data_IF_366623626534
#
_entry.id   IF_366623626534
#
_cell.length_a   1.000
_cell.length_b   1.000
_cell.length_c   1.000
_cell.angle_alpha   90.00
_cell.angle_beta   90.00
_cell.angle_gamma   90.00
#
_symmetry.space_group_name_H-M   'P 1'
#
loop_
_entity.id
_entity.type
_entity.pdbx_description
1 polymer ?
#
# COMPACT_ATOMS: atom_id res chain seq x y z
N UNK A 1 9.93 9.37 -20.55
CA UNK A 1 9.07 9.96 -19.91
C UNK A 1 7.90 9.22 -18.55
N UNK A 2 7.68 9.00 -17.47
CA UNK A 2 7.06 8.78 -16.55
C UNK A 2 5.65 9.11 -16.56
N UNK A 3 4.35 8.66 -16.22
CA UNK A 3 2.76 9.40 -16.64
C UNK A 3 1.94 9.10 -15.22
N UNK A 4 2.07 9.08 -14.34
CA UNK A 4 1.24 8.87 -13.05
C UNK A 4 -0.77 9.28 -13.50
N UNK A 5 -1.36 8.34 -13.37
CA UNK A 5 -2.81 8.47 -13.81
C UNK A 5 -3.08 7.78 -12.52
N UNK A 6 -3.98 9.36 -12.00
CA UNK A 6 -4.83 8.73 -10.94
C UNK A 6 -6.21 8.32 -11.02
N UNK A 7 -6.97 7.36 -10.97
CA UNK A 7 -8.13 6.41 -10.75
C UNK A 7 -8.62 6.86 -9.34
N UNK A 8 -9.91 6.02 -9.59
CA UNK A 8 -11.07 6.50 -7.92
C UNK A 8 -10.97 5.06 -7.54
N UNK A 9 -10.11 4.38 -7.15
CA UNK A 9 -10.33 3.35 -6.51
C UNK A 9 -9.49 3.26 -5.30
N UNK A 10 -9.19 2.95 -4.46
CA UNK A 10 -8.93 2.66 -3.41
C UNK A 10 -7.19 3.17 -3.22
N UNK A 11 -6.38 3.89 -2.87
CA UNK A 11 -4.54 3.70 -2.32
C UNK A 11 -4.77 4.03 -1.26
N UNK A 12 -3.65 2.95 -0.82
CA UNK A 12 -2.55 3.35 0.44
C UNK A 12 -1.52 3.59 0.09
N UNK A 13 -1.67 5.33 0.44
CA UNK A 13 -0.50 6.27 0.35
C UNK A 13 1.39 5.56 1.50
N UNK A 14 1.50 4.38 0.99
CA UNK A 14 3.10 3.88 1.28
C UNK A 14 3.75 4.92 1.06
N UNK A 15 5.28 4.73 1.85
CA UNK A 15 6.58 5.79 0.97
C UNK A 15 7.35 5.53 -0.32
N UNK A 16 6.90 3.97 -0.46
CA UNK A 16 7.66 3.13 -1.86
C UNK A 16 6.83 4.10 -2.80
N UNK A 17 5.36 4.14 -2.73
CA UNK A 17 4.01 4.72 -3.81
C UNK A 17 4.36 5.88 -3.93
N UNK A 18 4.73 6.63 -2.79
CA UNK A 18 5.17 8.13 -2.93
C UNK A 18 6.11 8.12 -3.81
N UNK A 19 7.27 7.55 -3.49
CA UNK A 19 8.76 7.76 -3.69
C UNK A 19 8.64 7.61 -5.34
N UNK A 20 7.62 6.55 -6.04
CA UNK A 20 7.59 6.18 -6.98
C UNK A 20 7.08 7.45 -7.76
N UNK A 21 5.99 7.59 -7.41
CA UNK A 21 5.04 8.69 -8.05
C UNK A 21 5.43 9.97 -7.85
N UNK A 22 6.04 10.54 -6.98
CA UNK A 22 7.18 11.43 -7.12
C UNK A 22 8.74 11.80 -8.37
N UNK A 23 8.46 10.90 -8.78
CA UNK A 23 9.49 10.62 -10.59
C UNK A 23 8.40 11.02 -11.49
N UNK A 24 7.27 11.48 -11.16
CA UNK A 24 6.36 11.99 -12.36
C UNK A 24 6.37 13.18 -13.28
N UNK A 25 6.87 12.64 -14.69
CA UNK A 25 6.82 14.14 -15.17
C UNK A 25 5.84 14.63 -16.00
N UNK A 26 4.74 14.28 -15.62
CA UNK A 26 3.07 14.19 -15.67
C UNK A 26 2.38 13.53 -15.05
N UNK A 27 1.19 14.27 -14.23
CA UNK A 27 0.46 13.76 -13.34
C UNK A 27 -1.09 13.70 -14.19
N UNK A 28 -1.80 12.91 -14.67
CA UNK A 28 -3.52 12.88 -15.22
C UNK A 28 -4.36 12.25 -13.78
N UNK A 29 -5.28 13.03 -13.74
CA UNK A 29 -6.39 12.61 -12.66
C UNK A 29 -7.14 12.49 -13.54
N UNK A 30 -8.25 11.39 -13.35
CA UNK A 30 -9.99 11.01 -13.70
C UNK A 30 -10.80 11.00 -12.71
N UNK A 31 -11.08 12.04 -12.98
CA UNK A 31 -12.87 12.42 -12.31
C UNK A 31 -12.46 12.36 -10.53
N UNK A 32 -13.18 11.39 -9.50
CA UNK A 32 -12.54 11.10 -8.30
C UNK A 32 -11.97 10.90 -7.91
N UNK A 33 -10.51 10.44 -9.08
CA UNK A 33 -9.20 9.95 -8.71
C UNK A 33 -8.28 11.19 -8.44
N UNK A 34 -8.76 12.52 -8.36
CA UNK A 34 -8.10 13.73 -8.24
C UNK A 34 -7.85 14.00 -6.66
N UNK A 35 -8.72 13.54 -6.00
CA UNK A 35 -8.67 13.21 -4.11
C UNK A 35 -7.25 12.10 -3.81
N UNK A 36 -7.03 11.83 -4.79
CA UNK A 36 -5.11 10.93 -4.45
C UNK A 36 -4.54 12.28 -4.55
N UNK A 37 -3.91 12.90 -4.97
CA UNK A 37 -2.66 13.39 -5.31
C UNK A 37 -2.19 14.02 -3.80
N UNK A 38 -3.59 14.85 -3.26
CA UNK A 38 -3.06 15.46 -2.09
C UNK A 38 -2.36 14.28 -1.31
N UNK A 39 -2.87 12.65 -0.99
CA UNK A 39 -2.64 12.43 -0.09
C UNK A 39 -1.25 11.54 -0.81
N UNK A 40 -0.89 11.85 -1.90
CA UNK A 40 0.29 11.07 -2.66
C UNK A 40 1.34 11.95 -2.37
N UNK A 41 0.61 13.29 -1.95
CA UNK A 41 2.16 14.14 -2.70
C UNK A 41 2.21 14.83 -3.80
N UNK A 42 1.17 14.53 -4.51
CA UNK A 42 1.25 15.28 -6.14
C UNK A 42 0.21 16.80 -6.58
N UNK A 43 0.71 17.08 -7.58
CA UNK A 43 -0.54 18.13 -8.01
C UNK A 43 -0.73 17.49 -9.45
N UNK A 44 -1.74 17.26 -9.67
CA UNK A 44 -2.66 17.30 -11.35
C UNK A 44 -1.98 18.07 -12.18
N UNK A 45 -1.63 17.79 -13.64
CA UNK A 45 -1.28 18.70 -14.44
C UNK A 45 -2.74 19.20 -15.17
N UNK A 46 -3.54 17.42 -15.57
CA UNK A 46 -5.25 17.71 -15.92
C UNK A 46 -5.59 16.70 -14.76
N UNK A 47 -7.05 17.50 -15.35
CA UNK A 47 -8.09 16.26 -14.64
C UNK A 47 -8.78 16.25 -15.67
N UNK A 48 -9.43 14.98 -15.99
CA UNK A 48 -10.65 14.30 -17.21
C UNK A 48 -11.62 14.00 -16.55
N UNK A 49 -12.98 14.85 -16.64
CA UNK A 49 -13.55 13.97 -16.21
C UNK A 49 -15.48 14.59 -16.47
N UNK A 50 -16.44 14.23 -16.06
CA UNK A 50 -17.55 15.28 -15.92
C UNK A 50 -17.71 16.09 -14.60
N UNK A 51 -16.59 15.63 -13.91
CA UNK A 51 -16.21 16.61 -12.12
C UNK A 51 -18.30 16.32 -11.23
N UNK A 52 -18.53 15.51 -11.79
CA UNK A 52 -19.37 15.14 -10.64
C UNK A 52 -19.59 14.04 -9.58
N UNK A 53 -18.69 13.22 -9.22
CA UNK A 53 -17.80 12.75 -8.39
C UNK A 53 -16.92 13.43 -7.48
N UNK A 54 -16.30 14.60 -7.68
CA UNK A 54 -15.31 15.37 -7.50
C UNK A 54 -16.16 15.73 -6.39
N UNK A 55 -15.48 16.20 -4.97
CA UNK A 55 -15.70 17.13 -3.94
C UNK A 55 -15.70 18.55 -3.86
N UNK A 56 -16.16 19.51 -3.31
CA UNK A 56 -16.00 21.04 -3.56
C UNK A 56 -14.52 20.83 -2.88
N UNK A 57 -14.34 20.00 -2.05
CA UNK A 57 -12.53 20.83 -0.94
C UNK A 57 -11.83 20.26 -2.24
N UNK A 58 -12.26 19.54 -3.09
CA UNK A 58 -11.15 19.00 -4.01
C UNK A 58 -11.38 19.56 -4.86
N UNK A 59 -12.35 20.25 -5.80
CA UNK A 59 -12.22 21.07 -6.55
C UNK A 59 -11.37 22.50 -6.09
N UNK A 60 -11.80 23.07 -4.37
CA UNK A 60 -10.61 23.90 -4.59
C UNK A 60 -9.10 24.24 -4.77
N UNK A 61 -8.97 22.78 -4.50
CA UNK A 61 -7.48 22.95 -4.38
C UNK A 61 -6.87 22.40 -5.80
N UNK A 62 -7.79 22.41 -7.04
CA UNK A 62 -7.02 22.32 -8.36
C UNK A 62 -7.02 23.82 -9.22
N UNK A 63 -7.66 24.76 -8.09
CA UNK A 63 -7.34 26.10 -8.78
C UNK A 63 -5.85 25.94 -9.76
N UNK A 64 -5.80 26.32 -10.60
CA UNK A 64 -4.52 26.52 -11.82
C UNK A 64 -4.37 25.09 -12.60
N UNK A 65 -5.11 24.30 -12.28
CA UNK A 65 -5.05 23.05 -13.01
C UNK A 65 -5.65 22.96 -14.02
N UNK A 66 -5.04 22.82 -15.12
CA UNK A 66 -6.54 22.60 -16.40
C UNK A 66 -7.78 21.04 -16.26
N UNK A 67 -8.32 21.31 -16.48
CA UNK A 67 -10.20 21.04 -16.65
C UNK A 67 -10.38 20.91 -17.80
N UNK A 68 -10.19 19.17 -18.24
CA UNK A 68 -11.07 18.49 -19.59
C UNK A 68 -12.37 18.17 -19.25
N UNK A 69 -13.15 19.11 -19.63
CA UNK A 69 -14.45 18.40 -19.38
C UNK A 69 -14.86 17.26 -20.65
N UNK A 70 -15.38 15.87 -20.21
CA UNK A 70 -16.05 14.96 -21.05
C UNK A 70 -17.07 14.32 -21.14
N UNK A 71 -18.15 14.22 -21.80
CA UNK A 71 -19.36 14.01 -21.68
C UNK A 71 -19.59 12.41 -20.71
N UNK A 72 -20.61 12.52 -19.78
CA UNK A 72 -20.74 10.89 -19.07
C UNK A 72 -21.16 10.38 -19.96
N UNK A 73 -21.99 10.25 -20.94
CA UNK A 73 -22.49 9.39 -22.11
C UNK A 73 -21.17 9.28 -23.11
N UNK A 74 -19.98 8.82 -22.80
CA UNK A 74 -18.97 8.61 -23.84
C UNK A 74 -19.05 7.34 -23.54
N UNK A 75 -19.05 6.67 -25.18
CA UNK A 75 -18.61 5.17 -24.74
C UNK A 75 -17.48 4.48 -24.36
N UNK A 76 -16.83 5.32 -23.32
CA UNK A 76 -15.49 5.20 -22.73
C UNK A 76 -14.99 5.92 -21.30
N UNK A 77 -14.65 4.79 -20.55
CA UNK A 77 -14.12 5.39 -18.71
C UNK A 77 -13.32 6.22 -18.99
N UNK A 78 -13.46 7.01 -18.05
CA UNK A 78 -12.70 8.09 -17.48
C UNK A 78 -11.43 7.56 -17.73
N UNK A 79 -11.07 6.31 -17.25
CA UNK A 79 -9.68 6.14 -17.04
C UNK A 79 -8.68 6.15 -18.48
N UNK A 80 -9.53 5.39 -19.92
CA UNK A 80 -9.05 5.57 -20.10
C UNK A 80 -8.84 7.30 -20.95
N UNK A 81 -9.89 7.60 -20.81
CA UNK A 81 -9.80 9.39 -21.39
C UNK A 81 -8.13 9.72 -20.98
N UNK A 82 -7.96 9.51 -19.49
CA UNK A 82 -6.95 9.66 -18.44
C UNK A 82 -5.47 9.45 -19.35
N UNK A 83 -5.56 8.14 -19.96
CA UNK A 83 -4.43 7.25 -20.36
C UNK A 83 -4.21 7.95 -21.63
N UNK A 84 -5.00 8.06 -22.48
CA UNK A 84 -4.91 8.48 -23.89
C UNK A 84 -4.58 10.14 -23.78
N UNK A 85 -4.39 10.85 -22.51
CA UNK A 85 -3.87 12.21 -22.42
C UNK A 85 -2.73 12.31 -21.37
N UNK A 86 -2.54 11.08 -20.90
CA UNK A 86 -0.72 10.88 -20.23
C UNK A 86 -0.16 10.81 -21.48
N UNK A 87 -1.12 9.65 -22.33
CA UNK A 87 0.14 9.22 -23.79
C UNK A 87 0.05 10.80 -24.69
N UNK A 88 -0.67 11.11 -25.01
CA UNK A 88 -0.45 12.92 -25.67
C UNK A 88 0.22 13.65 -25.15
N UNK A 89 0.62 13.83 -23.89
CA UNK A 89 1.47 14.56 -23.15
C UNK A 89 2.79 14.08 -23.54
N UNK A 90 3.08 12.28 -23.63
CA UNK A 90 4.42 12.25 -24.19
C UNK A 90 4.86 11.03 -22.83
N UNK A 91 3.71 10.63 -22.04
CA UNK A 91 4.27 9.38 -21.67
C UNK A 91 4.29 7.95 -21.92
N UNK A 92 5.30 7.26 -21.94
CA UNK A 92 6.17 6.04 -21.85
C UNK A 92 5.87 5.08 -21.07
N UNK A 93 5.86 5.43 -19.80
CA UNK A 93 6.24 4.51 -19.16
C UNK A 93 4.91 5.27 -17.94
N UNK A 94 3.55 4.14 -17.60
CA UNK A 94 2.11 4.83 -17.21
C UNK A 94 1.64 3.78 -16.13
N UNK A 95 1.57 4.53 -14.61
CA UNK A 95 1.96 4.29 -13.89
C UNK A 95 0.28 4.69 -13.07
N UNK A 96 -0.61 3.92 -12.79
CA UNK A 96 -1.55 4.27 -12.53
C UNK A 96 -2.26 3.48 -11.04
N UNK A 97 -2.53 4.55 -11.02
CA UNK A 97 -2.90 4.52 -9.32
C UNK A 97 -4.00 4.56 -8.66
N UNK A 98 -4.38 3.68 -7.66
CA UNK A 98 -6.32 3.74 -7.58
C UNK A 98 -6.89 2.30 -8.39
N UNK A 99 -5.87 1.92 -8.91
CA UNK A 99 -6.87 0.71 -10.00
C UNK A 99 -7.57 -0.38 -9.30
N UNK A 100 -6.91 -0.69 -7.91
CA UNK A 100 -7.85 -1.70 -7.30
C UNK A 100 -8.94 -0.46 -6.12
N UNK A 101 -9.83 -1.82 -5.03
CA UNK A 101 -10.42 -1.64 -4.78
C UNK A 101 -11.75 -1.16 -5.13
N UNK A 102 -12.71 -0.95 -4.43
CA UNK A 102 -14.26 0.11 -4.74
C UNK A 102 -15.28 -0.71 -5.67
N UNK A 103 -15.73 -0.66 -6.89
CA UNK A 103 -16.28 -1.07 -7.81
C UNK A 103 -15.69 -2.08 -8.48
N UNK A 104 -15.84 -3.49 -8.15
CA UNK A 104 -15.26 -4.77 -8.19
C UNK A 104 -15.23 -4.78 -10.65
N UNK A 105 -16.05 -4.34 -11.24
CA UNK A 105 -16.36 -4.26 -12.62
C UNK A 105 -15.27 -2.89 -13.16
N UNK A 106 -15.29 -1.65 -12.26
CA UNK A 106 -13.99 -1.01 -12.51
C UNK A 106 -12.27 -1.52 -12.09
N UNK A 107 -12.19 -2.18 -11.48
CA UNK A 107 -11.14 -2.85 -11.26
C UNK A 107 -10.61 -3.99 -12.31
N UNK A 108 -11.65 -4.82 -12.49
CA UNK A 108 -11.06 -5.82 -13.72
C UNK A 108 -11.26 -5.21 -14.60
N UNK A 109 -11.99 -3.94 -15.25
CA UNK A 109 -11.44 -2.74 -16.33
C UNK A 109 -10.08 -2.27 -16.55
N UNK A 110 -10.26 -1.70 -15.68
CA UNK A 110 -8.92 -0.99 -15.50
C UNK A 110 -7.27 -1.85 -15.00
N UNK A 111 -7.23 -3.46 -14.87
CA UNK A 111 -6.31 -4.58 -15.08
C UNK A 111 -5.81 -4.78 -16.81
N UNK A 112 -7.76 -4.75 -17.51
CA UNK A 112 -7.79 -5.33 -18.85
C UNK A 112 -6.96 -3.96 -19.92
N UNK A 113 -7.39 -2.89 -18.92
CA UNK A 113 -6.69 -1.37 -20.21
C UNK A 113 -5.51 -1.34 -19.65
N UNK A 114 -5.35 -1.09 -18.66
CA UNK A 114 -3.92 -1.59 -18.37
C UNK A 114 -2.45 -2.42 -19.39
N UNK A 115 -3.11 -3.78 -19.39
CA UNK A 115 -2.43 -4.79 -19.89
C UNK A 115 -2.67 -4.54 -21.68
N UNK A 116 -3.47 -3.96 -21.94
CA UNK A 116 -3.96 -3.57 -23.37
C UNK A 116 -2.75 -2.66 -24.07
N UNK A 117 -2.85 -1.28 -22.69
CA UNK A 117 -1.45 -0.42 -23.13
C UNK A 117 0.08 -0.96 -23.14
N UNK A 118 0.20 -2.27 -21.89
CA UNK A 118 1.22 -2.66 -22.52
C UNK A 118 1.81 -3.47 -23.30
N UNK A 119 0.61 -3.86 -23.93
CA UNK A 119 0.70 -4.93 -25.01
C UNK A 119 0.79 -4.29 -26.19
N UNK A 120 0.22 -2.64 -26.64
CA UNK A 120 0.44 -1.51 -27.45
C UNK A 120 2.19 -0.72 -27.14
N UNK A 121 2.99 -1.16 -26.19
CA UNK A 121 3.98 -0.78 -26.37
C UNK A 121 4.44 -0.32 -24.90
N UNK A 122 3.30 0.43 -24.47
CA UNK A 122 3.77 1.25 -23.42
C UNK A 122 4.67 0.33 -22.10
N UNK A 123 5.02 0.95 -20.68
CA UNK A 123 5.75 0.29 -19.95
C UNK A 123 4.67 0.54 -19.15
N UNK A 124 3.75 -0.53 -17.99
CA UNK A 124 2.52 -0.29 -17.56
C UNK A 124 3.14 -0.51 -16.04
N UNK A 125 2.75 0.31 -14.95
CA UNK A 125 2.48 -0.16 -13.80
C UNK A 125 1.16 -0.28 -13.17
N UNK A 126 0.74 -0.68 -12.27
CA UNK A 126 -1.29 -0.87 -11.63
C UNK A 126 -0.86 -0.67 -10.13
N UNK A 127 -1.40 0.19 -9.67
CA UNK A 127 -0.98 0.32 -8.16
C UNK A 127 -2.36 0.82 -6.92
N UNK A 128 -2.05 -0.29 -5.98
CA UNK A 128 -2.78 -0.03 -5.29
C UNK A 128 -2.13 0.66 -3.61
N UNK A 129 -0.94 0.53 -3.96
CA UNK A 129 -0.13 0.57 -2.94
C UNK A 129 0.15 0.02 -1.66
N UNK A 130 -0.68 -1.30 -1.43
CA UNK A 130 -0.45 -1.83 -0.89
C UNK A 130 -0.52 -3.95 -1.96
N UNK A 131 -0.52 -3.30 -2.97
CA UNK A 131 0.12 -4.32 -3.78
C UNK A 131 0.55 -3.46 -5.47
N UNK A 132 1.03 -4.00 -5.63
CA UNK A 132 1.66 -3.87 -7.70
C UNK A 132 1.35 -4.75 -8.23
N UNK A 133 0.54 -4.60 -9.46
CA UNK A 133 0.35 -5.48 -11.03
C UNK A 133 1.11 -5.04 -12.06
N UNK A 134 1.95 -5.83 -12.43
CA UNK A 134 3.07 -5.90 -12.98
C UNK A 134 2.46 -6.92 -14.93
N UNK A 135 1.79 -5.97 -15.75
CA UNK A 135 1.91 -6.61 -17.12
C UNK A 135 3.09 -7.11 -17.31
N UNK A 136 3.16 -8.35 -18.26
CA UNK A 136 4.23 -9.55 -18.94
C UNK A 136 3.71 -9.64 -20.23
N UNK A 137 4.15 -9.28 -21.46
CA UNK A 137 4.08 -9.65 -22.94
C UNK A 137 4.55 -10.65 -23.20
N UNK A 138 4.18 -11.75 -24.28
CA UNK A 138 5.15 -12.14 -25.20
C UNK A 138 6.67 -11.92 -25.50
N UNK A 139 7.71 -12.66 -25.07
CA UNK A 139 8.87 -12.28 -25.40
C UNK A 139 9.35 -11.74 -24.21
N UNK A 140 8.63 -11.19 -23.14
CA UNK A 140 8.91 -9.98 -22.51
C UNK A 140 9.55 -10.92 -21.19
N UNK A 141 10.36 -10.28 -19.97
CA UNK A 141 11.39 -11.09 -18.85
C UNK A 141 10.90 -9.81 -18.19
N UNK A 142 10.46 -10.11 -16.26
CA UNK A 142 9.85 -9.14 -15.91
C UNK A 142 10.72 -9.64 -14.51
N UNK A 143 11.90 -9.06 -13.65
CA UNK A 143 12.23 -9.48 -12.43
C UNK A 143 12.07 -8.90 -11.75
N UNK A 144 12.33 -9.05 -10.37
CA UNK A 144 12.59 -8.28 -9.09
C UNK A 144 13.19 -8.97 -8.06
N UNK A 145 13.52 -8.17 -7.05
CA UNK A 145 14.07 -8.73 -5.86
C UNK A 145 13.34 -8.45 -4.87
N UNK A 146 13.21 -9.82 -4.23
CA UNK A 146 12.06 -9.93 -3.48
C UNK A 146 12.58 -11.08 -1.86
N UNK A 147 11.84 -10.17 -0.89
CA UNK A 147 12.38 -11.22 0.38
C UNK A 147 11.59 -12.27 0.20
N UNK A 148 12.43 -13.21 0.90
CA UNK A 148 11.81 -14.90 1.13
C UNK A 148 10.44 -14.57 1.74
N UNK A 149 9.58 -15.70 1.44
CA UNK A 149 7.98 -15.59 1.98
C UNK A 149 7.03 -14.82 1.19
N UNK A 150 7.47 -13.93 0.67
CA UNK A 150 6.88 -12.41 -0.13
C UNK A 150 5.98 -13.48 -1.04
N UNK A 151 4.61 -13.22 -1.05
CA UNK A 151 3.58 -13.83 -2.05
C UNK A 151 3.74 -13.20 -3.59
N UNK A 152 4.09 -14.02 -4.29
CA UNK A 152 3.59 -13.62 -5.49
C UNK A 152 2.83 -14.45 -6.59
N UNK A 153 1.59 -13.42 -7.13
CA UNK A 153 0.69 -14.21 -7.99
C UNK A 153 1.17 -14.00 -9.15
N UNK A 154 0.98 -15.01 -10.18
CA UNK A 154 0.93 -15.07 -11.91
C UNK A 154 -0.15 -15.45 -12.61
N UNK A 155 -1.20 -13.96 -12.71
CA UNK A 155 -2.25 -14.86 -13.61
C UNK A 155 -2.22 -14.74 -14.97
N UNK A 156 -2.60 -15.49 -15.87
CA UNK A 156 -2.53 -15.70 -17.37
C UNK A 156 -3.95 -14.62 -17.92
N UNK A 157 -3.66 -14.06 -18.83
CA UNK A 157 -4.21 -12.76 -19.52
C UNK A 157 -5.00 -13.71 -20.75
N UNK A 158 -4.77 -14.49 -21.15
CA UNK A 158 -5.22 -15.01 -22.46
C UNK A 158 -5.14 -17.01 -22.47
N UNK A 159 -6.06 -17.30 -23.19
CA UNK A 159 -5.52 -18.78 -23.11
C UNK A 159 -4.23 -19.17 -23.67
N UNK A 160 -3.93 -20.19 -23.50
CA UNK A 160 -2.44 -21.13 -23.81
C UNK A 160 -1.14 -19.86 -23.69
N UNK A 161 -1.33 -19.27 -22.54
CA UNK A 161 -0.21 -18.34 -22.12
C UNK A 161 0.58 -19.61 -21.66
N UNK A 162 2.12 -19.14 -22.09
CA UNK A 162 3.27 -20.10 -21.82
C UNK A 162 4.19 -19.19 -21.32
N UNK A 163 4.69 -19.74 -19.95
CA UNK A 163 5.82 -18.74 -19.04
C UNK A 163 6.71 -19.93 -18.22
N UNK A 164 7.64 -18.99 -18.42
CA UNK A 164 8.73 -19.65 -16.80
C UNK A 164 8.68 -18.81 -15.89
N UNK A 165 8.66 -19.44 -14.60
CA UNK A 165 8.91 -18.57 -13.44
C UNK A 165 10.55 -19.32 -12.58
N UNK A 166 10.89 -18.38 -12.28
CA UNK A 166 11.92 -18.67 -11.34
C UNK A 166 12.46 -17.79 -10.08
N UNK A 167 12.55 -18.36 -9.04
CA UNK A 167 12.84 -18.05 -7.75
C UNK A 167 11.82 -18.15 -6.52
N UNK A 168 10.67 -18.64 -7.36
CA UNK A 168 9.22 -18.78 -6.82
C UNK A 168 9.51 -20.25 -5.89
N UNK A 169 8.73 -20.40 -4.90
CA UNK A 169 8.28 -22.15 -4.50
C UNK A 169 7.98 -23.04 -5.25
N UNK A 170 7.17 -22.65 -6.00
CA UNK A 170 6.67 -23.37 -7.24
C UNK A 170 6.94 -22.88 -8.97
N UNK A 171 8.50 -23.23 -9.04
CA UNK A 171 8.70 -22.81 -10.20
C UNK A 171 8.30 -23.04 -11.35
N UNK A 172 8.31 -23.02 -12.65
CA UNK A 172 7.73 -23.57 -14.12
C UNK A 172 8.38 -23.10 -14.62
N UNK A 173 8.75 -24.20 -15.82
CA UNK A 173 9.74 -24.06 -17.04
C UNK A 173 8.86 -24.31 -18.28
N UNK A 174 8.28 -23.05 -18.69
CA UNK A 174 8.24 -23.95 -20.67
C UNK A 174 7.19 -24.29 -20.48
N UNK A 175 6.16 -23.92 -19.15
CA UNK A 175 4.69 -24.50 -18.68
C UNK A 175 3.68 -23.97 -19.52
N UNK A 176 2.44 -24.06 -19.21
CA UNK A 176 1.41 -23.28 -19.94
C UNK A 176 -0.10 -22.89 -18.63
N UNK A 177 -0.10 -21.89 -18.30
CA UNK A 177 -1.22 -21.36 -16.97
C UNK A 177 -2.20 -20.98 -18.16
N UNK A 178 -2.96 -21.65 -17.67
CA UNK A 178 -4.70 -20.77 -18.46
C UNK A 178 -5.47 -19.71 -17.58
N UNK A 179 -5.96 -18.83 -17.96
CA UNK A 179 -6.73 -17.70 -17.26
C UNK A 179 -7.71 -18.10 -16.24
N UNK A 180 -7.89 -19.44 -16.71
CA UNK A 180 -9.41 -19.83 -15.76
C UNK A 180 -9.19 -20.88 -14.80
N UNK A 181 -7.66 -20.84 -14.26
CA UNK A 181 -7.34 -21.67 -13.55
C UNK A 181 -6.67 -20.96 -12.33
N UNK A 182 -6.59 -21.79 -11.15
CA UNK A 182 -5.76 -21.09 -10.06
C UNK A 182 -4.30 -21.10 -9.96
N UNK A 183 -3.53 -22.05 -11.27
CA UNK A 183 -2.27 -22.27 -11.14
C UNK A 183 -1.65 -20.89 -11.13
N UNK A 184 -0.19 -20.81 -10.77
CA UNK A 184 0.26 -19.46 -10.27
C UNK A 184 0.01 -18.36 -9.38
N UNK A 185 -1.36 -18.43 -8.67
CA UNK A 185 -1.56 -17.69 -7.61
C UNK A 185 -1.04 -18.60 -6.29
N UNK A 186 -0.80 -17.39 -5.54
CA UNK A 186 -0.17 -17.25 -3.94
C UNK A 186 0.99 -18.24 -3.97
N UNK A 187 1.83 -18.44 -5.02
CA UNK A 187 3.07 -18.63 -4.94
C UNK A 187 4.08 -17.75 -4.25
N UNK A 188 5.23 -18.21 -3.89
CA UNK A 188 6.11 -17.42 -2.72
C UNK A 188 7.59 -17.28 -3.10
N UNK A 189 8.40 -16.11 -2.64
CA UNK A 189 9.47 -15.89 -3.71
C UNK A 189 10.39 -16.99 -2.54
N UNK A 190 11.32 -17.12 -3.01
CA UNK A 190 12.77 -18.18 -2.26
C UNK A 190 13.77 -16.93 -1.48
N UNK A 191 13.47 -16.19 -1.64
CA UNK A 191 14.05 -15.06 -1.56
C UNK A 191 15.28 -14.40 -2.34
N UNK A 192 15.41 -12.97 -3.50
CA UNK A 192 16.58 -12.92 -4.17
C UNK A 192 15.37 -12.40 -5.28
N UNK A 193 16.15 -12.78 -6.37
CA UNK A 193 15.76 -12.34 -7.96
C UNK A 193 14.39 -13.58 -8.03
N UNK A 194 12.93 -13.53 -7.88
CA UNK A 194 12.05 -13.50 -8.66
C UNK A 194 12.11 -13.03 -10.17
N UNK A 195 11.69 -14.14 -11.44
CA UNK A 195 11.70 -13.78 -12.61
C UNK A 195 10.50 -14.13 -13.37
N UNK A 196 9.40 -13.53 -14.08
CA UNK A 196 8.75 -14.08 -14.61
C UNK A 196 8.49 -13.34 -16.48
N UNK A 197 9.40 -15.09 -17.40
CA UNK A 197 8.99 -14.47 -18.36
C UNK A 197 7.95 -15.08 -19.13
N UNK A 198 7.76 -14.58 -19.93
CA UNK A 198 6.02 -14.67 -20.68
C UNK A 198 6.72 -15.35 -22.29
N UNK A 199 6.66 -16.25 -22.76
CA UNK A 199 7.17 -16.95 -23.77
C UNK A 199 5.71 -16.59 -25.22
N UNK A 200 4.51 -17.07 -24.96
CA UNK A 200 3.58 -16.66 -25.71
C UNK A 200 2.27 -16.39 -24.76
N UNK A 201 0.98 -15.26 -24.88
CA UNK A 201 0.45 -14.97 -24.51
C UNK A 201 0.46 -13.74 -23.91
N UNK A 202 0.00 -13.46 -22.25
CA UNK A 202 0.09 -12.38 -21.81
C UNK A 202 -0.05 -12.67 -20.29
N UNK A 203 0.64 -11.87 -18.93
CA UNK A 203 0.08 -12.57 -18.11
C UNK A 203 0.58 -11.28 -17.34
N UNK A 204 -0.19 -11.49 -15.67
CA UNK A 204 0.03 -10.05 -14.87
C UNK A 204 1.17 -10.70 -13.30
N UNK A 205 1.79 -10.47 -13.34
CA UNK A 205 2.78 -10.35 -12.08
C UNK A 205 1.94 -9.46 -11.20
N UNK A 206 1.45 -10.12 -9.90
CA UNK A 206 1.03 -9.19 -9.06
C UNK A 206 2.13 -9.15 -7.63
N UNK A 207 2.19 -8.59 -6.91
CA UNK A 207 3.12 -8.65 -5.51
C UNK A 207 2.62 -7.83 -5.03
N UNK A 208 2.57 -7.80 -3.20
CA UNK A 208 2.17 -7.25 -2.52
C UNK A 208 3.19 -5.90 -2.40
N UNK A 209 3.13 -4.46 -2.30
CA UNK A 209 4.06 -3.52 -1.69
C UNK A 209 4.16 -3.43 0.07
N UNK A 210 5.18 -4.26 -0.03
CA UNK A 210 5.35 -4.36 1.64
C UNK A 210 5.31 -3.20 2.42
N UNK A 211 4.85 -2.97 3.36
CA UNK A 211 4.47 -1.82 3.94
C UNK A 211 6.08 -1.15 4.23
N UNK A 212 6.33 0.17 4.76
CA UNK A 212 7.58 0.55 4.93
C UNK A 212 8.44 0.55 6.18
N UNK A 213 7.60 0.07 6.60
CA UNK A 213 8.57 -0.83 8.25
C UNK A 213 7.26 -2.25 8.64
N UNK A 214 7.67 -3.56 8.92
CA UNK A 214 7.11 -4.58 9.55
C UNK A 214 7.30 -3.81 11.01
N UNK A 215 5.53 -3.61 11.25
CA UNK A 215 5.88 -2.77 12.83
C UNK A 215 5.68 -3.86 14.20
N UNK A 216 5.10 -4.64 13.62
CA UNK A 216 5.02 -6.30 14.81
C UNK A 216 6.48 -6.17 15.23
N UNK A 217 7.82 -6.37 13.77
CA UNK A 217 8.83 -6.38 14.29
C UNK A 217 9.48 -5.63 15.25
N UNK A 218 9.20 -4.58 14.59
CA UNK A 218 9.23 -3.07 15.51
C UNK A 218 9.01 -2.99 16.63
N UNK A 219 7.62 -3.32 16.73
CA UNK A 219 7.01 -2.35 18.28
C UNK A 219 7.26 -4.07 19.25
N UNK A 220 7.07 -5.27 19.16
CA UNK A 220 7.32 -6.38 19.49
C UNK A 220 8.66 -6.83 19.88
N UNK A 221 9.22 -6.93 18.97
CA UNK A 221 10.85 -6.65 18.88
C UNK A 221 11.28 -8.06 19.42
N UNK A 222 12.14 -8.44 20.16
CA UNK A 222 12.47 -9.61 20.79
C UNK A 222 11.68 -10.28 21.21
N UNK A 223 10.29 -10.26 21.50
CA UNK A 223 9.14 -10.73 22.39
C UNK A 223 8.11 -10.99 21.20
N UNK A 224 8.46 -10.84 19.53
CA UNK A 224 7.19 -11.19 18.77
C UNK A 224 6.83 -12.44 19.13
N UNK A 225 7.50 -13.54 18.76
CA UNK A 225 7.51 -15.11 18.71
C UNK A 225 6.47 -15.71 20.11
N UNK A 226 7.16 -14.79 20.97
CA UNK A 226 6.25 -15.43 22.51
C UNK A 226 4.62 -14.50 22.33
N UNK A 227 4.38 -13.02 21.72
CA UNK A 227 3.30 -12.67 21.92
C UNK A 227 2.39 -13.18 20.66
N UNK A 228 3.02 -13.44 19.32
CA UNK A 228 2.23 -13.93 18.38
C UNK A 228 1.81 -15.03 18.74
N UNK A 229 2.59 -15.92 19.60
CA UNK A 229 2.06 -17.89 20.11
C UNK A 229 0.94 -17.56 21.04
N UNK A 230 1.26 -16.43 22.00
CA UNK A 230 0.59 -16.33 22.78
C UNK A 230 -1.22 -15.85 22.31
N UNK A 231 -1.01 -14.73 21.49
CA UNK A 231 -2.58 -14.46 21.18
C UNK A 231 -2.84 -15.54 20.46
N UNK A 232 -2.42 -16.03 19.40
CA UNK A 232 -2.65 -17.44 18.41
C UNK A 232 -3.40 -18.42 19.83
N UNK A 233 -2.94 -18.67 20.91
CA UNK A 233 -2.98 -19.63 22.15
C UNK A 233 -4.47 -19.09 22.53
N UNK A 234 -4.70 -18.30 22.87
CA UNK A 234 -5.52 -17.68 23.15
C UNK A 234 -6.79 -17.40 22.82
N UNK A 235 -6.46 -17.03 21.15
CA UNK A 235 -7.93 -17.38 20.21
C UNK A 235 -6.84 -17.18 18.45
N UNK A 236 -7.13 -18.31 18.05
CA UNK A 236 -6.58 -18.25 16.67
C UNK A 236 -7.07 -16.98 15.87
N UNK A 237 -8.63 -16.78 15.52
CA UNK A 237 -8.69 -15.80 15.04
C UNK A 237 -8.26 -14.31 15.89
N UNK A 238 -8.81 -14.19 16.98
CA UNK A 238 -8.36 -13.24 17.31
C UNK A 238 -6.95 -12.60 17.28
N UNK A 239 -6.11 -14.04 16.87
CA UNK A 239 -4.57 -13.74 17.54
C UNK A 239 -4.16 -13.42 15.82
N UNK A 240 -4.75 -13.95 14.53
CA UNK A 240 -5.13 -13.16 13.21
C UNK A 240 -5.31 -12.15 12.87
N UNK A 241 -6.45 -11.76 13.08
CA UNK A 241 -6.86 -10.29 13.60
C UNK A 241 -5.84 -8.88 14.25
N UNK A 242 -5.35 -9.74 15.18
CA UNK A 242 -4.86 -8.80 16.01
C UNK A 242 -3.84 -8.31 15.30
N UNK A 243 -2.91 -9.42 14.32
CA UNK A 243 -1.68 -9.51 13.83
C UNK A 243 -1.65 -8.82 12.23
N UNK A 244 -2.39 -9.34 11.75
CA UNK A 244 -3.36 -8.73 10.10
C UNK A 244 -3.56 -7.23 10.55
N UNK A 245 -4.55 -6.70 10.98
CA UNK A 245 -5.39 -5.59 11.17
C UNK A 245 -4.53 -4.67 11.73
N UNK A 246 -4.23 -4.92 13.18
CA UNK A 246 -3.24 -3.78 13.57
C UNK A 246 -1.97 -3.42 13.26
N UNK A 247 -1.27 -4.50 13.29
CA UNK A 247 0.17 -4.75 13.13
C UNK A 247 0.47 -4.41 11.04
N UNK A 248 0.06 -5.29 10.38
CA UNK A 248 0.68 -5.43 9.60
C UNK A 248 -0.01 -4.37 8.16
N UNK A 249 -1.53 -3.88 9.05
CA UNK A 249 -2.07 -3.02 8.17
C UNK A 249 -1.83 -1.73 8.47
N UNK A 250 -2.92 -1.62 9.57
CA UNK A 250 -2.64 -0.04 10.52
C UNK A 250 -1.57 0.55 11.12
N UNK A 251 -0.77 -0.35 11.70
CA UNK A 251 0.61 0.87 12.66
C UNK A 251 1.97 0.44 11.28
N UNK A 252 1.93 -1.14 9.72
CA UNK A 252 3.18 -0.68 9.20
C UNK A 252 2.60 0.27 7.88
N UNK A 253 1.08 1.03 7.68
CA UNK A 253 0.96 1.72 6.17
C UNK A 253 0.36 2.67 6.81
N UNK A 254 0.87 3.89 6.44
CA UNK A 254 0.13 5.34 6.51
C UNK A 254 1.26 6.56 6.14
N UNK A 255 0.49 7.46 6.35
CA UNK A 255 0.63 8.91 5.82
C UNK A 255 1.71 9.22 6.81
N UNK A 256 1.29 8.93 8.25
CA UNK A 256 2.38 8.92 9.83
C UNK A 256 3.44 8.20 9.99
N UNK A 257 4.60 8.66 10.13
CA UNK A 257 5.69 7.28 10.23
C UNK A 257 4.94 6.79 11.54
N UNK A 258 5.82 5.50 11.78
CA UNK A 258 5.39 4.48 12.98
C UNK A 258 6.11 5.05 14.29
N UNK A 259 6.73 5.73 14.92
CA UNK A 259 7.00 6.62 16.02
C UNK A 259 5.47 7.68 16.21
N UNK A 260 4.93 8.28 14.81
CA UNK A 260 4.03 9.18 15.41
C UNK A 260 3.03 8.16 15.62
N UNK A 261 2.62 7.02 15.20
CA UNK A 261 1.78 6.05 15.14
C UNK A 261 1.70 5.51 16.83
N UNK A 262 2.65 4.86 17.16
CA UNK A 262 3.19 4.80 18.28
C UNK A 262 2.71 5.84 19.73
N UNK A 263 3.24 7.09 19.15
CA UNK A 263 2.84 7.84 20.57
C UNK A 263 1.28 8.38 20.47
N UNK A 264 0.84 8.35 19.30
CA UNK A 264 -1.27 7.95 19.25
C UNK A 264 -1.75 7.35 20.02
N UNK A 265 -0.80 6.33 19.66
CA UNK A 265 -1.45 4.49 20.24
C UNK A 265 -1.13 4.71 21.87
N UNK A 266 -0.43 4.93 22.54
CA UNK A 266 0.10 5.48 24.10
C UNK A 266 -0.90 6.36 24.34
N UNK A 267 -1.20 7.61 23.90
CA UNK A 267 -2.03 8.48 24.22
C UNK A 267 -4.02 8.14 24.40
N UNK A 268 -3.71 7.00 23.54
CA UNK A 268 -4.93 6.10 23.74
C UNK A 268 -4.83 5.08 24.74
N UNK A 269 -3.75 4.47 25.07
CA UNK A 269 -4.20 3.29 25.72
C UNK A 269 -4.17 3.59 27.27
N UNK A 270 -3.44 5.02 27.08
CA UNK A 270 -3.48 6.11 28.79
C UNK A 270 -4.73 6.63 28.39
N UNK A 271 -5.73 6.87 27.69
CA UNK A 271 -7.14 6.99 28.26
C UNK A 271 -8.20 5.92 28.45
N UNK A 272 -7.29 4.60 28.12
CA UNK A 272 -8.50 3.66 28.33
C UNK A 272 -7.88 2.48 29.79
N UNK A 273 -7.36 3.28 30.07
CA UNK A 273 -5.97 2.63 31.29
C UNK A 273 -6.01 1.42 30.78
N UNK A 274 -5.34 0.87 29.85
CA UNK A 274 -5.03 -0.40 29.21
C UNK A 274 -3.06 -0.67 29.39
N UNK A 275 -3.37 -0.93 30.72
CA UNK A 275 -1.69 -0.83 31.46
C UNK A 275 -1.27 -1.94 30.46
N UNK A 276 -1.71 -3.11 30.69
CA UNK A 276 -1.09 -4.54 30.11
C UNK A 276 -0.45 -4.42 28.33
N UNK A 277 -1.36 -3.36 27.67
CA UNK A 277 -1.08 -3.12 26.24
C UNK A 277 0.15 -1.81 26.24
N UNK A 278 0.21 -0.71 27.40
CA UNK A 278 0.64 0.25 27.61
C UNK A 278 2.24 -0.41 27.12
N UNK A 279 2.31 -1.01 28.42
CA UNK A 279 3.82 -1.64 28.32
C UNK A 279 4.16 -1.93 26.89
N UNK A 280 3.84 -2.59 26.21
CA UNK A 280 4.49 -2.97 25.32
C UNK A 280 4.56 -1.77 23.66
N UNK A 281 3.70 -1.05 23.86
CA UNK A 281 3.43 0.19 22.90
C UNK A 281 4.80 1.33 23.76
N UNK A 282 5.08 1.19 24.84
CA UNK A 282 6.37 2.24 25.30
C UNK A 282 7.58 1.88 25.34
N UNK A 283 7.77 0.39 25.20
CA UNK A 283 8.91 -0.14 24.09
C UNK A 283 8.94 -0.09 22.73
N UNK A 284 7.78 -0.13 22.28
CA UNK A 284 7.39 0.03 21.06
C UNK A 284 8.22 1.29 20.13
N UNK A 285 7.70 2.39 20.93
CA UNK A 285 7.42 3.79 20.65
C UNK A 285 9.22 4.05 21.05
N UNK A 286 9.77 3.47 21.79
CA UNK A 286 11.67 3.72 21.79
C UNK A 286 11.90 3.21 20.62
N UNK A 287 12.13 1.65 20.17
CA UNK A 287 12.61 1.05 19.15
C UNK A 287 11.97 2.21 17.68
N UNK A 288 10.94 2.74 17.54
CA UNK A 288 10.52 3.54 16.25
C UNK A 288 11.05 4.53 16.69
N UNK A 289 11.99 5.13 17.70
CA UNK A 289 12.76 6.22 17.81
C UNK A 289 12.23 7.66 18.83
N UNK A 290 11.27 7.43 19.21
CA UNK A 290 10.86 7.99 20.17
C UNK A 290 11.40 8.40 21.35
N UNK A 291 11.70 9.52 22.27
CA UNK A 291 12.57 9.84 23.43
C UNK A 291 11.84 9.76 24.51
N UNK A 292 12.13 9.08 25.77
CA UNK A 292 12.35 8.85 26.91
C UNK A 292 11.50 10.27 27.55
N UNK A 293 12.03 11.52 26.63
CA UNK A 293 11.42 13.05 27.31
C UNK A 293 9.85 13.24 26.34
N UNK A 294 10.30 13.11 25.55
CA UNK A 294 8.92 12.53 24.39
C UNK A 294 7.32 11.82 25.58
N UNK A 295 7.88 10.80 25.48
CA UNK A 295 6.86 9.59 26.69
C UNK A 295 6.88 10.64 27.54
N UNK A 296 7.80 10.95 28.21
CA UNK A 296 7.61 11.91 29.43
C UNK A 296 6.57 13.25 29.17
N UNK A 297 6.41 14.12 28.15
CA UNK A 297 5.96 15.04 27.80
C UNK A 297 4.39 14.78 27.34
N UNK A 298 3.95 13.76 26.94
CA UNK A 298 3.01 12.77 26.08
C UNK A 298 1.99 12.66 27.40
N UNK A 299 2.64 11.97 28.80
CA UNK A 299 2.23 11.65 29.63
C UNK A 299 1.61 12.94 30.60
N UNK A 300 2.03 13.99 30.84
CA UNK A 300 1.77 15.22 31.33
C UNK A 300 1.05 15.57 30.48
N UNK A 301 1.13 16.13 28.82
CA UNK A 301 -0.32 16.34 28.15
C UNK A 301 -1.48 15.60 28.10
N UNK A 302 -1.42 14.59 28.14
CA UNK A 302 -2.92 13.41 28.71
C UNK A 302 -3.46 13.90 29.62
N UNK A 303 -2.85 13.50 30.79
CA UNK A 303 -3.08 14.49 32.43
C UNK A 303 -4.31 15.23 31.91
N UNK A 304 -3.97 16.28 30.97
CA UNK A 304 -5.02 17.26 30.79
C UNK A 304 -6.60 16.87 30.25
N UNK A 305 -6.37 15.85 29.86
CA UNK A 305 -7.74 15.36 28.96
C UNK A 305 -8.25 14.19 29.91
N UNK A 306 -7.24 13.46 30.03
CA UNK A 306 -7.90 12.04 30.62
C UNK A 306 -7.73 11.99 32.38
N UNK A 307 -7.19 13.21 33.18
CA UNK A 307 -6.96 13.48 34.54
C UNK A 307 -5.72 12.88 35.04
N UNK A 308 -5.16 13.23 36.34
CA UNK A 308 -3.63 12.97 36.95
C UNK A 308 -3.72 11.68 37.13
N UNK A 309 -4.66 11.16 37.83
CA UNK A 309 -4.94 9.67 38.19
C UNK A 309 -4.22 8.43 37.10
N UNK A 310 -4.60 8.93 35.75
CA UNK A 310 -4.37 7.67 34.80
C UNK A 310 -3.14 8.22 34.19
N UNK A 311 -2.86 9.60 34.11
CA UNK A 311 -1.71 9.97 33.89
C UNK A 311 -0.08 9.25 34.47
N UNK A 312 -0.38 9.52 35.84
CA UNK A 312 0.33 8.80 36.93
C UNK A 312 0.52 7.07 36.99
N UNK A 313 -0.41 6.64 36.99
CA UNK A 313 -0.85 5.22 36.34
C UNK A 313 0.66 5.18 35.49
N UNK A 314 -0.25 5.78 34.02
CA UNK A 314 0.89 5.47 33.10
C UNK A 314 2.59 5.80 33.22
N UNK A 315 2.93 6.98 33.90
CA UNK A 315 4.28 7.40 34.64
C UNK A 315 5.14 6.53 35.25
N UNK A 316 4.44 5.22 36.47
CA UNK A 316 4.90 4.53 36.38
C UNK A 316 5.24 3.14 35.90
N UNK A 317 4.48 2.86 34.91
CA UNK A 317 4.75 2.06 33.75
C UNK A 317 5.73 2.29 33.05
N UNK A 318 5.98 3.70 32.63
CA UNK A 318 7.04 4.30 31.86
C UNK A 318 8.45 4.35 32.93
N UNK A 319 8.14 4.63 34.04
CA UNK A 319 9.63 4.31 34.83
C UNK A 319 10.05 3.09 35.18
N UNK A 320 9.16 1.67 34.77
CA UNK A 320 9.16 0.67 34.89
C UNK A 320 10.57 -0.08 33.42
N UNK A 321 9.71 0.47 32.48
CA UNK A 321 9.83 0.06 31.29
C UNK A 321 11.18 0.74 31.01
N UNK A 322 11.40 2.32 31.70
CA UNK A 322 13.12 2.80 30.90
C UNK A 322 14.17 2.55 32.66
N UNK A 323 13.61 1.22 33.36
CA UNK A 323 14.26 0.82 34.23
C UNK A 323 15.02 2.36 35.48
N UNK A 324 14.21 2.95 35.10
CA UNK A 324 14.44 4.48 36.11
C UNK A 324 13.92 3.75 37.70
N UNK A 325 15.54 3.60 38.60
CA UNK A 325 15.13 2.74 40.12
C UNK A 325 14.70 4.17 41.22
N UNK A 326 13.31 3.86 41.53
CA UNK A 326 13.06 4.96 42.38
C UNK A 326 14.00 5.69 43.18
N UNK A 327 14.15 7.32 43.02
CA UNK A 327 14.80 7.99 44.12
C UNK A 327 13.49 8.01 45.47
#
# INVERSE_FOLDING_TARGET
MIAVVLAAGRVVATSALRQRVAQADVVVAADGGARHARVLGLRPDVVVGDFDSVDPGTLRRLEGVELQHHPRDKDRLDLEVALDEAIARGGRTLVLVGVFGGRIDHQLAALRIGEGRHADGYEVELHGGDAVALPVRAGQTRALDLPAGVTCSVLASQPGTRLTLSGLRFPLEGGAIEPDVGLGISNESSGGEVRVTVHAGGALLVVPELPDVDAADVIWGPHEPRIDAGLRALDPVLGDLVRRVAYDEVFSSGTLDLRTRELLALAHLVSLGADGELRTHLHGALRAGATPEELRSLLAHAAMYVGFPRAVAAAKVLRDVLGDAGG
#
